data_IF_902919753811
#
_entry.id   IF_902919753811
#
_cell.length_a   1.000
_cell.length_b   1.000
_cell.length_c   1.000
_cell.angle_alpha   90.00
_cell.angle_beta   90.00
_cell.angle_gamma   90.00
#
_symmetry.space_group_name_H-M   'P 1'
#
loop_
_entity.id
_entity.type
_entity.pdbx_description
1 polymer ?
#
# COMPACT_ATOMS: atom_id res chain seq x y z
N UNK A 1 8.92 -37.61 9.75
CA UNK A 1 9.52 -37.75 7.87
C UNK A 1 9.87 -35.96 8.05
N UNK A 2 11.00 -35.30 7.87
CA UNK A 2 11.25 -34.06 7.53
C UNK A 2 11.21 -33.81 5.80
N UNK A 3 10.34 -33.04 5.81
CA UNK A 3 10.03 -32.84 4.63
C UNK A 3 11.68 -31.94 3.92
N UNK A 4 12.03 -32.32 2.74
CA UNK A 4 12.66 -31.94 1.78
C UNK A 4 12.30 -30.22 0.71
N UNK A 5 12.16 -29.31 1.14
CA UNK A 5 11.70 -28.16 0.74
C UNK A 5 11.92 -27.54 -0.59
N UNK A 6 13.44 -28.15 -0.22
CA UNK A 6 14.10 -28.05 -2.44
C UNK A 6 13.73 -28.98 -2.99
N UNK A 7 13.51 -29.95 -2.62
CA UNK A 7 12.97 -31.04 -4.10
C UNK A 7 11.53 -30.51 -4.40
N UNK A 8 11.03 -30.23 -3.25
CA UNK A 8 9.54 -29.61 -3.88
C UNK A 8 9.35 -28.16 -4.69
N UNK A 9 10.55 -27.62 -4.44
CA UNK A 9 10.81 -26.53 -5.45
C UNK A 9 10.12 -25.29 -4.60
N UNK A 10 10.11 -24.82 -3.23
CA UNK A 10 9.11 -24.28 -2.51
C UNK A 10 9.85 -23.18 -2.83
N UNK A 11 9.13 -22.04 -3.12
CA UNK A 11 9.66 -20.66 -2.91
C UNK A 11 8.23 -19.81 -1.99
N UNK A 12 9.43 -19.15 -1.26
CA UNK A 12 8.19 -17.91 -0.55
C UNK A 12 8.59 -16.63 -0.61
N UNK A 13 7.58 -15.27 -0.46
CA UNK A 13 8.08 -14.08 -0.60
C UNK A 13 7.03 -13.58 1.11
N UNK A 14 8.12 -12.89 1.59
CA UNK A 14 7.30 -12.10 3.03
C UNK A 14 7.16 -10.38 2.75
N UNK A 15 5.76 -10.73 2.91
CA UNK A 15 5.49 -9.00 2.73
C UNK A 15 5.11 -8.45 4.31
N UNK A 16 5.60 -7.59 5.21
CA UNK A 16 5.32 -6.78 5.92
C UNK A 16 5.21 -5.58 5.84
N UNK A 17 3.70 -5.30 6.74
CA UNK A 17 3.07 -3.92 6.84
C UNK A 17 3.49 -3.77 8.42
N UNK A 18 4.04 -2.14 8.16
CA UNK A 18 4.06 -1.40 9.52
C UNK A 18 3.36 -0.04 9.64
N UNK A 19 2.45 0.33 10.50
CA UNK A 19 2.14 1.34 10.53
C UNK A 19 2.92 2.41 11.07
N UNK A 20 3.43 3.64 11.01
CA UNK A 20 4.44 4.79 11.04
C UNK A 20 3.33 5.72 12.14
N UNK A 21 4.48 6.12 13.63
CA UNK A 21 3.64 7.15 14.22
C UNK A 21 4.45 8.51 13.45
N UNK A 22 3.41 8.57 12.74
CA UNK A 22 3.32 9.88 11.81
C UNK A 22 2.00 10.13 11.82
N UNK A 23 1.64 11.47 11.28
CA UNK A 23 0.61 11.78 10.02
C UNK A 23 0.53 10.73 9.43
N UNK A 24 -1.14 10.59 8.06
CA UNK A 24 -1.35 9.64 7.06
C UNK A 24 0.21 10.32 5.89
N UNK A 25 0.49 9.16 4.91
CA UNK A 25 1.33 9.58 3.80
C UNK A 25 1.00 11.01 2.75
N UNK A 26 -0.18 10.89 2.71
CA UNK A 26 -0.26 11.83 0.85
C UNK A 26 -1.36 12.87 1.71
N UNK A 27 -1.91 12.97 2.91
CA UNK A 27 -2.61 14.07 3.82
C UNK A 27 -2.35 14.29 4.84
N UNK A 28 -2.86 15.59 5.43
CA UNK A 28 -2.75 15.74 6.91
C UNK A 28 -3.32 15.09 8.14
N UNK A 29 -4.20 14.24 7.86
CA UNK A 29 -5.18 13.17 8.80
C UNK A 29 -4.24 12.68 9.29
N UNK A 30 -4.71 13.02 11.17
CA UNK A 30 -3.74 11.77 11.60
C UNK A 30 -3.60 10.44 11.13
N UNK A 31 -2.82 9.82 11.57
CA UNK A 31 -3.07 7.91 11.44
C UNK A 31 -3.36 7.29 12.86
N UNK A 32 -4.64 6.91 13.29
CA UNK A 32 -4.97 6.62 14.40
C UNK A 32 -5.93 5.35 14.11
N UNK A 33 -5.67 4.42 14.89
CA UNK A 33 -6.87 3.19 14.62
C UNK A 33 -7.79 3.60 15.38
N UNK A 34 -8.98 3.19 14.84
CA UNK A 34 -10.65 3.18 15.61
C UNK A 34 -10.82 1.86 15.91
N UNK A 35 -11.55 2.01 16.59
CA UNK A 35 -12.52 0.99 16.95
C UNK A 35 -14.00 1.31 17.71
N UNK A 36 -14.23 2.86 17.74
CA UNK A 36 -15.69 3.06 17.64
C UNK A 36 -16.34 3.26 16.13
N UNK A 37 -17.66 3.32 16.25
CA UNK A 37 -18.69 3.68 14.90
C UNK A 37 -18.21 4.63 13.95
N UNK A 38 -18.31 4.62 13.01
CA UNK A 38 -18.00 5.53 12.22
C UNK A 38 -18.93 6.48 12.28
N UNK A 39 -18.58 7.46 11.97
CA UNK A 39 -19.43 8.99 11.84
C UNK A 39 -20.71 9.24 10.35
N UNK A 40 -20.09 8.46 9.69
CA UNK A 40 -20.72 8.16 7.90
C UNK A 40 -19.52 7.16 7.19
N UNK A 41 -20.40 6.79 5.96
CA UNK A 41 -20.22 5.92 5.08
C UNK A 41 -20.68 6.43 3.84
N UNK A 42 -19.45 6.39 2.89
CA UNK A 42 -19.52 6.24 1.47
C UNK A 42 -19.44 5.27 0.67
N UNK A 43 -20.34 5.64 -0.24
CA UNK A 43 -19.90 3.94 -1.38
C UNK A 43 -19.37 4.06 -2.21
N UNK A 44 -18.45 3.49 -3.01
CA UNK A 44 -17.63 3.36 -3.93
C UNK A 44 -17.67 2.01 -4.85
N UNK A 45 -17.26 2.49 -6.31
CA UNK A 45 -17.08 1.55 -6.97
C UNK A 45 -15.43 1.53 -7.26
N UNK A 46 -14.43 0.53 -7.69
CA UNK A 46 -13.53 0.58 -8.02
C UNK A 46 -13.73 1.29 -9.81
N UNK A 47 -13.00 2.05 -10.37
CA UNK A 47 -12.40 2.76 -11.26
C UNK A 47 -11.34 1.82 -12.22
N UNK A 48 -11.62 1.18 -12.88
CA UNK A 48 -9.99 0.83 -13.69
C UNK A 48 -9.96 2.18 -14.54
N UNK A 49 -8.03 2.89 -14.58
CA UNK A 49 -8.45 3.61 -15.21
C UNK A 49 -6.81 3.45 -16.02
N UNK A 50 -6.71 4.34 -17.46
CA UNK A 50 -5.96 3.94 -18.17
C UNK A 50 -4.42 4.43 -17.63
N UNK A 51 -3.23 3.67 -17.91
CA UNK A 51 -2.10 3.95 -17.46
C UNK A 51 -1.75 5.05 -18.61
N UNK A 52 -0.45 5.44 -18.37
CA UNK A 52 0.47 6.14 -19.52
C UNK A 52 0.08 5.57 -20.73
N UNK A 53 0.15 4.69 -20.98
CA UNK A 53 0.56 3.86 -22.42
C UNK A 53 -0.91 4.24 -23.23
N UNK A 54 -1.88 4.76 -22.14
CA UNK A 54 -3.76 4.94 -22.67
C UNK A 54 -4.32 3.23 -22.25
N UNK A 55 -3.22 2.08 -22.41
CA UNK A 55 -3.82 0.25 -21.63
C UNK A 55 -4.28 0.77 -20.55
N UNK A 56 -5.71 0.19 -20.73
CA UNK A 56 -6.02 -0.45 -19.34
C UNK A 56 -5.76 -1.77 -18.72
N UNK A 57 -5.25 -1.48 -17.71
CA UNK A 57 -4.43 -3.53 -17.42
C UNK A 57 -5.57 -4.11 -16.86
N UNK A 58 -5.43 -5.49 -17.49
CA UNK A 58 -6.27 -6.58 -17.79
C UNK A 58 -6.88 -6.86 -16.42
N UNK A 59 -5.84 -6.71 -15.15
CA UNK A 59 -6.71 -7.31 -13.62
C UNK A 59 -7.41 -6.38 -13.09
N UNK A 60 -7.32 -5.10 -13.71
CA UNK A 60 -7.80 -4.23 -13.22
C UNK A 60 -9.64 -4.10 -13.46
N UNK A 61 -9.31 -4.02 -14.68
CA UNK A 61 -10.71 -4.31 -15.54
C UNK A 61 -11.80 -5.74 -15.04
N UNK A 62 -10.43 -6.95 -14.51
CA UNK A 62 -11.41 -8.03 -14.16
C UNK A 62 -12.33 -7.74 -12.75
N UNK A 63 -11.22 -6.89 -12.01
CA UNK A 63 -11.97 -6.90 -10.21
C UNK A 63 -13.17 -5.76 -10.59
N UNK A 64 -12.92 -4.64 -11.90
CA UNK A 64 -13.85 -3.67 -12.66
C UNK A 64 -15.41 -4.39 -12.51
N UNK A 65 -15.02 -5.69 -13.26
CA UNK A 65 -16.06 -6.54 -13.75
C UNK A 65 -16.79 -7.08 -12.58
N UNK A 66 -16.12 -7.26 -11.41
CA UNK A 66 -16.98 -8.06 -10.29
C UNK A 66 -17.95 -7.00 -9.32
N UNK A 67 -17.86 -5.68 -10.21
CA UNK A 67 -18.72 -4.82 -9.62
C UNK A 67 -19.35 -4.44 -8.23
N UNK A 68 -18.51 -4.89 -7.26
CA UNK A 68 -18.30 -4.47 -5.99
C UNK A 68 -18.19 -3.56 -5.42
N UNK A 69 -19.15 -3.31 -4.71
CA UNK A 69 -19.05 -1.88 -3.96
C UNK A 69 -18.51 -2.44 -2.44
N UNK A 70 -17.28 -1.17 -2.26
CA UNK A 70 -16.79 -0.51 -1.23
C UNK A 70 -17.87 0.49 -0.37
N UNK A 71 -17.96 0.14 0.77
CA UNK A 71 -18.17 0.97 1.86
C UNK A 71 -17.19 1.49 2.71
N UNK A 72 -16.79 2.76 2.63
CA UNK A 72 -15.89 3.68 2.84
C UNK A 72 -16.12 3.72 4.24
N UNK A 73 -16.02 3.74 5.55
CA UNK A 73 -16.59 4.86 7.10
C UNK A 73 -15.84 5.61 7.01
N UNK A 74 -16.12 6.64 7.36
CA UNK A 74 -15.56 8.12 7.88
C UNK A 74 -15.72 8.10 9.05
N UNK A 75 -14.46 9.06 9.58
CA UNK A 75 -14.03 9.31 10.49
C UNK A 75 -13.86 11.62 10.41
N UNK A 76 -14.93 12.34 10.81
CA UNK A 76 -14.70 13.78 11.12
C UNK A 76 -13.32 14.15 11.31
N UNK A 77 -12.81 13.38 11.74
CA UNK A 77 -11.23 14.19 12.33
C UNK A 77 -10.34 13.61 12.11
N UNK A 78 -10.22 12.49 10.81
CA UNK A 78 -9.13 11.26 10.71
C UNK A 78 -9.63 11.00 9.14
N UNK A 79 -10.52 12.00 8.77
CA UNK A 79 -10.64 11.53 6.85
C UNK A 79 -10.95 12.71 6.21
N UNK A 80 -10.75 12.91 4.92
CA UNK A 80 -10.27 13.90 3.96
C UNK A 80 -10.66 13.45 2.79
N UNK A 81 -11.09 14.35 1.94
CA UNK A 81 -11.68 13.94 0.24
C UNK A 81 -10.12 13.34 -0.41
N UNK A 82 -8.66 13.39 0.11
CA UNK A 82 -7.78 12.24 -0.56
C UNK A 82 -7.83 11.04 0.07
N UNK A 83 -8.60 10.70 1.05
CA UNK A 83 -8.66 9.19 0.98
C UNK A 83 -9.92 8.65 0.42
N UNK A 84 -10.56 9.59 0.45
CA UNK A 84 -12.03 9.41 -0.19
C UNK A 84 -11.96 8.96 -1.98
N UNK A 85 -10.48 9.24 -2.39
CA UNK A 85 -9.98 9.59 -3.43
C UNK A 85 -11.07 10.57 -4.25
N UNK A 86 -11.29 11.39 -3.91
CA UNK A 86 -11.80 12.81 -4.39
C UNK A 86 -11.22 13.77 -4.55
N UNK A 87 -9.70 13.88 -4.33
CA UNK A 87 -8.62 14.67 -4.62
C UNK A 87 -7.75 14.05 -4.73
N UNK A 88 -6.22 14.69 -5.51
CA UNK A 88 -4.73 14.23 -5.64
C UNK A 88 -4.58 14.01 -4.66
N UNK A 89 -3.87 13.20 -4.13
CA UNK A 89 -2.48 13.03 -2.74
C UNK A 89 -1.47 14.30 -3.42
N UNK A 90 -1.64 14.61 -1.58
CA UNK A 90 -0.96 15.72 -1.14
C UNK A 90 0.57 15.11 -1.37
N UNK A 91 1.72 15.79 -1.15
CA UNK A 91 3.05 15.26 -1.37
C UNK A 91 3.51 14.48 -0.13
N UNK A 92 4.38 13.69 -0.01
CA UNK A 92 4.76 12.66 0.65
C UNK A 92 4.68 13.38 2.14
N UNK A 93 4.22 12.62 3.18
CA UNK A 93 4.95 12.97 4.78
C UNK A 93 6.12 13.13 4.69
N UNK A 94 7.23 14.07 4.94
CA UNK A 94 8.18 14.19 5.14
C UNK A 94 8.66 13.30 6.39
N UNK A 95 8.28 13.18 7.29
CA UNK A 95 8.94 12.14 8.50
C UNK A 95 8.36 11.21 8.06
N UNK A 96 7.13 10.22 7.88
CA UNK A 96 7.22 9.08 6.95
C UNK A 96 8.60 8.54 6.25
N UNK A 97 8.44 9.73 4.88
CA UNK A 97 9.78 9.70 3.97
C UNK A 97 11.03 9.25 5.12
N UNK A 98 11.51 9.92 6.23
CA UNK A 98 12.71 10.27 6.73
C UNK A 98 12.61 8.40 7.36
N UNK A 99 11.83 8.01 8.20
CA UNK A 99 11.40 6.88 8.54
C UNK A 99 11.82 6.20 7.65
N UNK A 100 11.06 5.99 6.74
CA UNK A 100 11.75 5.03 5.37
C UNK A 100 12.72 5.19 4.62
N UNK A 101 13.62 6.10 4.82
CA UNK A 101 14.65 5.85 4.19
C UNK A 101 16.24 5.41 5.46
N UNK A 102 15.61 5.19 7.09
CA UNK A 102 16.45 5.09 7.57
C UNK A 102 16.01 3.36 7.81
N UNK A 103 14.44 2.80 7.33
CA UNK A 103 14.90 1.90 7.51
C UNK A 103 15.56 1.31 6.64
N UNK A 104 15.62 2.03 4.98
CA UNK A 104 15.78 1.57 4.00
C UNK A 104 17.75 1.34 4.20
N UNK A 105 18.69 1.65 5.08
CA UNK A 105 20.09 1.88 5.42
C UNK A 105 19.50 0.77 6.29
N UNK A 106 19.09 0.64 7.04
CA UNK A 106 19.38 -0.60 8.13
C UNK A 106 19.50 -1.95 7.29
N UNK A 107 18.33 -1.97 6.41
CA UNK A 107 18.02 -2.82 5.09
C UNK A 107 19.22 -3.11 3.99
N UNK A 108 20.01 -2.05 4.53
CA UNK A 108 21.25 -2.13 2.81
C UNK A 108 20.38 -2.17 1.86
N UNK A 109 19.26 -1.45 2.03
CA UNK A 109 18.77 -0.69 0.55
C UNK A 109 18.83 0.36 -0.33
N UNK A 110 19.01 0.06 -1.53
CA UNK A 110 19.21 1.32 -2.23
C UNK A 110 18.10 2.05 -2.53
N UNK A 111 18.18 3.35 -2.13
CA UNK A 111 17.15 4.36 -2.43
C UNK A 111 17.09 5.05 -3.50
N UNK A 112 15.82 5.07 -4.27
CA UNK A 112 15.31 5.32 -5.86
C UNK A 112 15.67 6.60 -5.57
N UNK A 113 15.75 7.24 -7.29
CA UNK A 113 16.28 8.44 -7.71
C UNK A 113 15.16 9.50 -7.30
N UNK A 114 13.87 8.48 -7.88
CA UNK A 114 12.71 9.27 -8.43
C UNK A 114 11.61 8.62 -7.59
N UNK A 115 11.03 9.28 -6.53
CA UNK A 115 9.94 8.60 -5.90
C UNK A 115 8.63 9.20 -6.89
N UNK A 116 7.67 7.79 -7.21
CA UNK A 116 6.49 8.39 -7.92
C UNK A 116 5.54 7.79 -7.32
N UNK A 117 4.40 8.23 -6.79
CA UNK A 117 3.11 7.53 -6.26
C UNK A 117 2.48 7.32 -7.01
N UNK A 118 2.24 5.65 -6.83
CA UNK A 118 0.87 5.29 -7.80
C UNK A 118 -0.25 4.42 -7.27
N UNK A 119 -1.41 4.53 -8.14
CA UNK A 119 -2.19 3.34 -7.22
C UNK A 119 -2.19 2.05 -7.71
N UNK A 120 -1.79 1.77 -6.71
CA UNK A 120 -1.55 -0.02 -7.31
C UNK A 120 -3.16 -0.93 -6.59
N UNK A 121 -4.00 -1.14 -8.06
CA UNK A 121 -4.57 -2.08 -7.38
C UNK A 121 -4.60 -3.42 -6.97
N UNK A 122 -5.63 -3.76 -6.35
CA UNK A 122 -5.11 -4.77 -5.29
C UNK A 122 -6.57 -5.98 -5.67
N UNK A 123 -5.75 -7.15 -6.09
CA UNK A 123 -6.69 -7.52 -6.62
C UNK A 123 -6.84 -9.20 -5.78
N UNK A 124 -5.98 -9.45 -4.84
CA UNK A 124 -5.79 -10.33 -3.88
C UNK A 124 -6.50 -10.15 -2.69
N UNK A 125 -7.58 -9.18 -2.68
CA UNK A 125 -8.52 -9.20 -1.16
C UNK A 125 -7.56 -9.11 -0.22
N UNK A 126 -6.27 -8.34 0.05
CA UNK A 126 -5.29 -8.05 1.24
C UNK A 126 -6.26 -6.22 1.41
N UNK A 127 -6.50 -5.64 0.47
CA UNK A 127 -7.05 -4.23 1.01
C UNK A 127 -8.83 -4.27 0.47
N UNK A 128 -9.18 -3.79 1.40
CA UNK A 128 -11.12 -3.41 1.35
C UNK A 128 -11.56 -2.52 0.57
N UNK A 129 -10.40 -1.47 0.05
CA UNK A 129 -10.82 -0.26 -0.93
C UNK A 129 -10.32 -0.53 -2.37
N UNK A 130 -9.87 -1.98 -2.36
CA UNK A 130 -9.18 -2.64 -4.10
C UNK A 130 -8.74 -1.46 -4.26
N UNK A 131 -7.33 -0.77 -4.04
CA UNK A 131 -6.54 -0.60 -4.22
C UNK A 131 -5.70 0.09 -3.11
N UNK A 132 -4.24 0.71 -3.50
CA UNK A 132 -3.43 0.92 -2.13
C UNK A 132 -2.45 2.81 -3.05
N UNK A 133 -2.59 3.24 -2.31
CA UNK A 133 -1.52 4.25 -2.79
C UNK A 133 -0.01 4.18 -2.38
N UNK A 134 0.60 4.02 -3.30
CA UNK A 134 2.48 3.10 -3.11
C UNK A 134 3.27 4.35 -3.64
N UNK A 135 3.92 4.33 -2.71
CA UNK A 135 5.68 4.73 -3.45
C UNK A 135 6.71 3.90 -3.28
N UNK A 136 7.47 3.40 -4.11
CA UNK A 136 8.64 2.80 -3.96
C UNK A 136 9.70 4.04 -3.24
N UNK A 137 10.08 3.64 -1.93
CA UNK A 137 11.48 4.43 -2.01
C UNK A 137 12.56 3.90 -1.99
N UNK A 138 12.90 2.45 -1.66
CA UNK A 138 14.14 1.99 -1.72
C UNK A 138 13.83 0.61 -2.00
N UNK A 139 14.76 -0.41 -2.92
CA UNK A 139 15.01 -1.65 -3.18
C UNK A 139 15.97 -2.13 -3.04
N UNK A 140 15.89 -3.46 -3.14
CA UNK A 140 17.67 -4.57 -3.08
C UNK A 140 17.95 -4.38 -1.99
N UNK A 141 17.07 -4.20 -0.52
CA UNK A 141 17.42 -4.50 0.62
C UNK A 141 17.32 -6.13 1.14
N UNK A 142 18.61 -6.11 1.90
CA UNK A 142 18.56 -7.41 2.69
C UNK A 142 18.66 -7.67 4.19
N UNK A 143 18.24 -8.73 4.94
CA UNK A 143 18.72 -9.08 6.22
C UNK A 143 19.68 -9.96 6.52
N UNK A 144 21.29 -10.11 6.98
CA UNK A 144 21.46 -11.83 7.39
C UNK A 144 20.65 -12.20 8.66
N UNK A 145 20.66 -12.92 8.11
CA UNK A 145 20.17 -14.20 9.84
C UNK A 145 20.85 -15.33 9.98
N UNK A 146 20.75 -16.03 10.62
CA UNK A 146 21.72 -17.10 11.12
C UNK A 146 21.42 -18.36 10.07
N UNK A 147 20.65 -18.41 9.08
CA UNK A 147 20.03 -19.03 7.83
C UNK A 147 20.25 -18.48 6.33
N UNK A 148 21.13 -17.48 6.89
CA UNK A 148 21.47 -16.87 5.21
C UNK A 148 21.48 -15.57 5.62
N UNK A 149 21.15 -15.16 4.16
CA UNK A 149 20.85 -13.67 3.65
C UNK A 149 19.21 -13.73 3.11
N UNK A 150 18.20 -12.56 3.79
CA UNK A 150 16.83 -12.57 2.88
C UNK A 150 16.69 -11.24 2.32
#
# INVERSE_FOLDING_TARGET
MSMDYKLIGLKAGLEIHQQLNTSKLFCSCPSVLRDEAADAAVKRRLTAVAGETGEVDIAALHEKAKEITFSYELYHDTTCLVELDDEPPHPVNPEALKTALEVALLLNARPVQEIQVMRKTVIDGSNTSGFQRTALVARNGHIQTSSGKV
#
